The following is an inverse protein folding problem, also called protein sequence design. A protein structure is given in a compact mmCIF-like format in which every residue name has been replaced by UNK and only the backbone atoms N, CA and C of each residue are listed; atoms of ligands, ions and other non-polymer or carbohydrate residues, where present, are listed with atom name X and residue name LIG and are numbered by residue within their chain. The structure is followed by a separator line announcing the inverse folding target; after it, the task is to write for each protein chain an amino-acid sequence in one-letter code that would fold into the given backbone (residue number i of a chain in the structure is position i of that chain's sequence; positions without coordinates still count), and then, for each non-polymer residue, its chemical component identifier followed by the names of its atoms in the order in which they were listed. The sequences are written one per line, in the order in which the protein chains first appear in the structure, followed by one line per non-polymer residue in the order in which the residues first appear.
data_IF_597208457866
#
_entry.id   IF_597208457866
#
_cell.length_a   1.000
_cell.length_b   1.000
_cell.length_c   1.000
_cell.angle_alpha   90.00
_cell.angle_beta   90.00
_cell.angle_gamma   90.00
#
_symmetry.space_group_name_H-M   'P 1'
#
loop_
_entity.id
_entity.type
_entity.pdbx_description
1 polymer ?
#
# COMPACT_ATOMS: atom_id res chain seq x y z
N UNK A 1 -27.62 5.20 12.84
CA UNK A 1 -26.15 6.10 12.30
C UNK A 1 -26.97 7.04 11.58
N UNK A 2 -26.01 8.07 10.92
CA UNK A 2 -26.33 8.80 9.73
C UNK A 2 -25.85 7.86 8.76
N UNK A 3 -26.71 7.94 7.22
CA UNK A 3 -26.03 7.87 5.85
C UNK A 3 -25.28 8.26 5.00
N UNK A 4 -25.52 8.38 3.54
CA UNK A 4 -24.29 9.36 2.73
C UNK A 4 -24.93 10.84 2.74
N UNK A 5 -26.49 11.23 3.01
CA UNK A 5 -27.10 12.18 2.56
C UNK A 5 -25.97 13.64 3.58
N UNK A 6 -25.55 12.74 4.52
CA UNK A 6 -24.54 13.82 5.97
C UNK A 6 -23.66 14.19 4.83
N UNK A 7 -23.13 13.74 4.12
CA UNK A 7 -21.98 13.96 3.26
C UNK A 7 -22.32 15.23 2.08
N UNK A 8 -23.65 15.03 2.08
CA UNK A 8 -24.62 16.71 1.00
C UNK A 8 -23.78 18.10 1.05
N UNK A 9 -23.15 18.36 2.07
CA UNK A 9 -22.99 19.89 1.82
C UNK A 9 -21.36 19.63 1.99
N UNK A 10 -20.62 18.79 1.98
CA UNK A 10 -19.14 18.22 1.74
C UNK A 10 -18.66 18.47 0.95
N UNK A 11 -17.37 18.84 0.57
CA UNK A 11 -16.48 18.50 -0.58
C UNK A 11 -15.48 17.14 0.05
N UNK A 12 -14.99 16.07 -1.10
CA UNK A 12 -14.61 15.12 -0.85
C UNK A 12 -13.73 15.02 -1.83
N UNK A 13 -12.38 14.53 -1.62
CA UNK A 13 -11.00 14.16 -2.17
C UNK A 13 -10.86 12.81 -2.33
N UNK A 14 -10.85 11.79 -3.60
CA UNK A 14 -10.74 10.75 -3.34
C UNK A 14 -8.92 10.90 -3.55
N UNK A 15 -7.59 10.00 -3.31
CA UNK A 15 -6.60 9.88 -3.53
C UNK A 15 -6.27 8.98 -5.27
N UNK A 16 -7.12 8.52 -5.33
CA UNK A 16 -6.96 7.83 -6.87
C UNK A 16 -8.11 7.00 -7.40
N UNK A 17 -8.79 7.06 -8.53
CA UNK A 17 -9.89 6.15 -9.30
C UNK A 17 -9.97 4.98 -8.37
N UNK A 18 -9.48 3.88 -8.22
CA UNK A 18 -10.13 3.04 -7.55
C UNK A 18 -11.01 3.53 -6.29
N UNK A 19 -10.53 4.17 -5.27
CA UNK A 19 -10.97 4.78 -4.20
C UNK A 19 -12.06 5.52 -4.27
N UNK A 20 -12.28 6.24 -5.78
CA UNK A 20 -13.54 7.04 -5.98
C UNK A 20 -14.40 6.12 -6.62
N UNK A 21 -14.45 5.10 -7.38
CA UNK A 21 -14.72 3.87 -7.61
C UNK A 21 -15.96 3.45 -6.31
N UNK A 22 -15.19 3.18 -5.55
CA UNK A 22 -15.90 2.70 -4.15
C UNK A 22 -16.73 3.63 -3.52
N UNK A 23 -16.50 4.44 -3.57
CA UNK A 23 -17.10 6.20 -2.72
C UNK A 23 -18.15 5.66 -3.84
N UNK A 24 -18.44 5.94 -4.62
CA UNK A 24 -19.16 6.28 -6.08
C UNK A 24 -20.17 5.13 -5.57
N UNK A 25 -19.94 3.87 -5.49
CA UNK A 25 -20.66 2.70 -4.96
C UNK A 25 -20.98 2.28 -3.92
N UNK A 26 -20.75 3.65 -2.70
CA UNK A 26 -21.51 3.67 -1.35
C UNK A 26 -22.55 5.02 -1.70
N UNK A 27 -22.83 5.32 -2.77
CA UNK A 27 -23.61 6.64 -3.19
C UNK A 27 -23.08 7.87 -2.61
N UNK A 28 -21.70 8.18 -2.84
CA UNK A 28 -20.48 9.00 -2.31
C UNK A 28 -19.98 9.68 -4.06
N UNK A 29 -19.96 10.77 -4.15
CA UNK A 29 -19.72 10.95 -5.47
C UNK A 29 -18.26 11.69 -4.68
N UNK A 30 -16.75 11.73 -5.54
CA UNK A 30 -15.46 12.51 -5.51
C UNK A 30 -15.68 14.07 -6.30
N UNK A 31 -15.44 14.82 -5.21
CA UNK A 31 -15.63 15.85 -6.29
C UNK A 31 -14.33 16.25 -7.07
N UNK A 32 -13.23 15.98 -6.14
CA UNK A 32 -11.61 16.07 -6.79
C UNK A 32 -11.02 14.50 -6.36
N UNK A 33 -9.99 14.06 -7.89
CA UNK A 33 -9.26 12.83 -8.09
C UNK A 33 -8.49 13.73 -8.31
N UNK A 34 -7.11 13.75 -7.98
CA UNK A 34 -5.87 14.43 -8.27
C UNK A 34 -4.85 13.37 -9.24
N UNK A 35 -4.34 14.30 -10.12
CA UNK A 35 -3.27 13.36 -10.84
C UNK A 35 -1.96 13.36 -10.87
N UNK A 36 -0.54 12.67 -10.70
CA UNK A 36 -0.77 11.38 -10.28
C UNK A 36 -1.04 11.02 -9.35
N UNK A 37 -1.80 9.58 -8.80
CA UNK A 37 -2.57 9.55 -7.53
C UNK A 37 -1.39 9.31 -6.40
N UNK A 38 -0.97 10.34 -5.92
CA UNK A 38 -0.24 10.55 -4.81
C UNK A 38 -0.21 11.52 -3.46
N UNK A 39 0.22 11.46 -2.59
CA UNK A 39 -0.32 12.15 -1.54
C UNK A 39 0.38 14.02 -1.63
N UNK A 40 1.38 14.07 -2.89
CA UNK A 40 1.91 15.38 -3.13
C UNK A 40 0.85 16.04 -3.93
N UNK A 41 -0.06 15.07 -4.98
CA UNK A 41 -1.22 15.53 -5.81
C UNK A 41 -2.19 15.78 -5.16
N UNK A 42 -2.75 15.60 -3.86
CA UNK A 42 -3.30 15.52 -2.94
C UNK A 42 -3.08 16.95 -2.64
N UNK A 43 -1.91 17.14 -2.07
CA UNK A 43 -1.78 18.32 -1.18
C UNK A 43 -1.83 19.71 -2.17
N UNK A 44 -0.96 19.71 -3.52
CA UNK A 44 -1.31 20.52 -4.38
C UNK A 44 -2.71 20.93 -4.99
N UNK A 45 -3.87 19.98 -5.25
CA UNK A 45 -4.92 19.88 -5.89
C UNK A 45 -5.48 20.64 -4.92
N UNK A 46 -5.14 20.55 -4.09
CA UNK A 46 -6.14 21.01 -2.72
C UNK A 46 -5.51 22.72 -2.66
N UNK A 47 -4.77 22.78 -2.59
CA UNK A 47 -3.72 24.35 -2.33
C UNK A 47 -4.52 24.61 -3.08
N UNK A 48 -4.42 24.42 -4.25
CA UNK A 48 -4.69 25.49 -5.69
C UNK A 48 -6.05 25.44 -5.60
N UNK A 49 -7.40 25.16 -5.06
CA UNK A 49 -8.79 25.04 -4.65
C UNK A 49 -9.05 26.70 -3.40
N UNK A 50 -7.94 26.57 -2.90
CA UNK A 50 -7.87 27.49 -1.75
C UNK A 50 -8.01 26.90 -0.33
N UNK A 51 -7.62 26.44 0.55
CA UNK A 51 -8.23 25.60 1.63
C UNK A 51 -7.95 26.35 3.01
N UNK A 52 -6.82 27.27 2.67
CA UNK A 52 -7.01 28.58 4.22
C UNK A 52 -8.26 28.69 4.85
N UNK A 53 -8.73 28.03 5.91
CA UNK A 53 -9.26 28.47 7.28
C UNK A 53 -10.13 27.23 6.98
N UNK A 54 -10.29 26.24 6.05
CA UNK A 54 -11.21 24.90 5.96
C UNK A 54 -10.76 24.41 6.90
N UNK A 55 -11.56 23.51 7.76
CA UNK A 55 -11.63 22.66 7.94
C UNK A 55 -11.78 20.67 7.38
N UNK A 56 -10.57 19.77 7.30
CA UNK A 56 -10.46 18.49 6.89
C UNK A 56 -10.18 17.18 7.46
N UNK A 57 -11.51 16.76 7.58
CA UNK A 57 -11.21 15.09 8.12
C UNK A 57 -10.60 13.85 7.28
N UNK A 58 -9.57 13.84 7.75
CA UNK A 58 -9.10 13.19 6.80
C UNK A 58 -8.13 11.51 7.69
N UNK A 59 -9.70 10.42 7.20
CA UNK A 59 -9.26 9.04 7.76
C UNK A 59 -8.06 8.82 6.61
N UNK A 60 -7.16 8.15 7.90
CA UNK A 60 -5.95 7.43 7.22
C UNK A 60 -5.77 5.98 8.23
N UNK A 61 -4.36 5.33 7.76
CA UNK A 61 -4.10 4.42 8.71
C UNK A 61 -3.74 4.92 10.05
N UNK A 62 -3.06 4.50 10.76
CA UNK A 62 -2.85 4.63 12.13
C UNK A 62 -1.32 5.41 11.93
N UNK A 63 -0.71 4.84 11.39
CA UNK A 63 1.10 5.13 11.08
C UNK A 63 1.39 4.77 9.40
N UNK A 64 -0.04 5.98 9.11
CA UNK A 64 0.94 6.67 7.69
C UNK A 64 1.83 7.72 7.94
N UNK A 65 2.74 8.24 6.62
CA UNK A 65 3.24 9.21 7.32
C UNK A 65 2.57 10.58 7.55
N UNK A 66 3.14 11.71 8.01
CA UNK A 66 2.48 13.08 8.08
C UNK A 66 2.70 13.65 7.19
N UNK A 67 3.15 13.80 6.48
CA UNK A 67 3.74 14.69 5.46
C UNK A 67 2.30 14.82 4.68
N UNK A 68 1.01 14.67 4.46
CA UNK A 68 -0.38 14.98 3.77
C UNK A 68 -0.62 16.25 4.38
N UNK A 69 -0.58 15.93 6.06
CA UNK A 69 -1.19 16.73 6.88
C UNK A 69 -0.47 18.27 7.03
N UNK A 70 0.84 17.56 7.46
CA UNK A 70 2.08 18.94 7.49
C UNK A 70 1.35 19.71 6.25
N UNK A 71 1.43 19.30 5.20
CA UNK A 71 1.28 20.55 3.46
C UNK A 71 0.02 20.85 4.10
N UNK A 72 -1.08 20.00 4.39
CA UNK A 72 -2.56 20.62 4.48
C UNK A 72 -2.44 21.94 5.42
N UNK A 73 -1.77 21.93 6.79
CA UNK A 73 -2.02 22.45 7.63
C UNK A 73 -0.72 23.55 7.40
N UNK A 74 0.45 23.80 6.74
CA UNK A 74 1.09 24.56 5.96
C UNK A 74 0.32 25.49 4.97
N UNK A 75 -0.76 24.58 4.11
CA UNK A 75 -1.37 25.44 3.12
C UNK A 75 -3.08 26.42 3.99
N UNK A 76 -2.69 26.30 5.48
CA UNK A 76 -3.80 27.14 6.30
C UNK A 76 -5.26 26.52 6.37
N UNK A 77 -5.26 25.06 6.66
CA UNK A 77 -6.30 24.56 7.11
C UNK A 77 -5.84 23.86 8.06
N UNK A 78 -7.16 23.46 8.87
CA UNK A 78 -7.30 22.84 10.08
C UNK A 78 -7.48 21.17 9.51
N UNK A 79 -6.41 20.76 9.81
CA UNK A 79 -6.78 18.76 9.66
C UNK A 79 -7.02 18.13 10.76
N UNK A 80 -8.18 17.74 11.23
CA UNK A 80 -8.88 16.53 11.69
C UNK A 80 -8.06 15.37 11.66
N UNK A 81 -7.38 14.43 12.38
CA UNK A 81 -7.21 13.09 11.53
C UNK A 81 -8.09 11.86 11.97
N UNK A 82 -7.98 11.15 11.61
CA UNK A 82 -9.00 10.01 12.00
C UNK A 82 -8.26 8.36 11.76
N UNK A 83 -7.27 8.16 12.97
CA UNK A 83 -6.91 6.74 12.45
C UNK A 83 -8.23 5.76 11.98
N UNK A 84 -8.59 5.33 10.82
CA UNK A 84 -9.48 4.68 10.45
C UNK A 84 -9.10 3.35 10.46
N UNK A 85 -7.89 2.86 10.79
CA UNK A 85 -7.34 1.20 9.99
C UNK A 85 -5.70 1.01 10.62
N UNK A 86 -5.48 0.21 11.24
CA UNK A 86 -4.09 -0.31 11.47
C UNK A 86 -3.88 -1.00 10.67
N UNK A 87 -2.38 -0.95 10.12
CA UNK A 87 -1.79 -2.26 9.23
C UNK A 87 -1.60 -3.23 10.42
N UNK A 88 -1.83 -4.21 10.57
CA UNK A 88 -1.02 -5.64 11.90
C UNK A 88 -0.57 -6.51 10.83
N UNK A 89 0.70 -6.89 11.15
CA UNK A 89 0.96 -8.23 10.77
C UNK A 89 0.00 -9.61 11.22
N UNK A 90 -0.16 -10.06 10.59
CA UNK A 90 -1.16 -11.35 10.61
C UNK A 90 -0.13 -12.61 11.63
N UNK A 91 -0.44 -12.64 12.43
CA UNK A 91 0.42 -13.54 13.65
C UNK A 91 -0.81 -14.50 14.12
N UNK A 92 -1.87 -14.81 13.70
CA UNK A 92 -3.20 -16.07 13.91
C UNK A 92 -2.74 -17.34 12.72
N UNK A 93 -1.49 -17.25 12.17
CA UNK A 93 -0.94 -18.30 11.61
C UNK A 93 -0.52 -19.24 12.33
N UNK A 94 -1.16 -20.40 12.29
CA UNK A 94 -0.09 -21.11 13.33
C UNK A 94 1.26 -21.40 12.42
N UNK A 95 1.98 -22.31 13.69
CA UNK A 95 3.01 -22.88 12.77
C UNK A 95 3.07 -23.65 12.17
N UNK A 96 1.86 -24.73 12.58
CA UNK A 96 2.05 -25.62 11.19
C UNK A 96 1.41 -25.31 10.43
N UNK A 97 0.24 -24.63 9.98
CA UNK A 97 -0.09 -23.64 9.02
C UNK A 97 1.13 -23.32 8.15
N UNK A 98 2.00 -22.61 8.78
CA UNK A 98 3.35 -21.99 8.37
C UNK A 98 4.25 -23.30 7.95
N UNK A 99 4.52 -24.08 8.36
CA UNK A 99 4.96 -25.59 7.90
C UNK A 99 5.46 -25.97 7.02
N UNK A 100 3.40 -26.30 6.82
CA UNK A 100 2.83 -27.22 5.71
C UNK A 100 3.19 -26.66 4.40
N UNK A 101 2.75 -24.96 4.36
CA UNK A 101 3.24 -24.06 3.61
C UNK A 101 4.54 -23.98 3.15
N UNK A 102 5.08 -23.94 4.11
CA UNK A 102 7.02 -23.73 3.44
C UNK A 102 7.51 -25.23 3.36
N UNK A 103 6.86 -26.32 3.66
CA UNK A 103 7.28 -27.74 3.24
C UNK A 103 6.62 -27.99 1.39
N UNK A 104 5.80 -27.25 0.84
CA UNK A 104 5.13 -27.77 -0.14
C UNK A 104 7.03 -26.95 -0.91
N UNK A 105 7.05 -27.43 -2.28
CA UNK A 105 7.95 -26.52 -3.60
C UNK A 105 7.51 -25.14 -3.45
N UNK A 106 8.54 -24.60 -3.43
CA UNK A 106 7.83 -22.75 -3.65
C UNK A 106 8.65 -22.58 -4.73
N UNK A 107 8.27 -22.37 -6.09
CA UNK A 107 9.31 -21.78 -7.27
C UNK A 107 9.77 -20.52 -7.08
N UNK A 108 8.62 -19.40 -6.39
CA UNK A 108 8.28 -18.05 -6.49
C UNK A 108 7.63 -17.66 -5.31
N UNK A 109 8.85 -16.44 -5.05
CA UNK A 109 7.48 -15.95 -3.24
C UNK A 109 7.42 -14.27 -3.98
N UNK A 110 6.49 -14.03 -3.90
CA UNK A 110 6.36 -12.67 -4.61
C UNK A 110 6.38 -11.75 -3.62
N UNK A 111 6.24 -10.53 -3.43
CA UNK A 111 6.44 -9.31 -2.33
C UNK A 111 5.62 -8.33 -2.93
N UNK A 112 4.82 -7.58 -2.70
CA UNK A 112 3.84 -6.46 -3.58
C UNK A 112 4.26 -5.27 -2.84
N UNK A 113 4.82 -5.17 -1.57
CA UNK A 113 5.04 -3.94 -0.74
C UNK A 113 6.30 -3.81 0.51
N UNK A 114 7.40 -3.03 0.64
CA UNK A 114 8.38 -3.45 1.89
C UNK A 114 7.45 -3.88 3.17
N UNK A 115 6.31 -3.74 3.42
CA UNK A 115 5.91 -4.00 4.66
C UNK A 115 4.77 -5.82 4.60
N UNK A 116 5.03 -5.98 3.37
CA UNK A 116 5.07 -7.55 3.10
C UNK A 116 6.16 -8.45 3.33
N UNK A 117 7.51 -7.88 3.12
CA UNK A 117 8.59 -8.38 3.49
C UNK A 117 9.00 -8.65 4.89
N UNK A 118 8.52 -7.35 5.61
CA UNK A 118 9.04 -7.11 6.65
C UNK A 118 7.97 -8.27 7.66
N UNK A 119 6.70 -8.10 7.25
CA UNK A 119 6.18 -9.46 7.91
C UNK A 119 6.13 -10.67 7.60
N UNK A 120 7.10 -11.43 6.50
CA UNK A 120 7.16 -12.53 6.17
C UNK A 120 8.28 -12.46 7.30
N UNK A 121 9.58 -12.01 7.23
CA UNK A 121 10.48 -12.47 8.40
C UNK A 121 10.46 -12.13 9.58
N UNK A 122 8.91 -11.47 10.00
CA UNK A 122 8.88 -11.39 11.73
C UNK A 122 7.75 -12.65 11.85
N UNK A 123 7.06 -13.60 10.99
CA UNK A 123 6.30 -14.37 10.84
C UNK A 123 6.73 -15.73 11.22
N UNK A 124 7.84 -15.96 10.18
CA UNK A 124 8.36 -16.87 9.63
C UNK A 124 9.78 -16.98 10.40
N UNK A 125 10.30 -16.08 10.97
CA UNK A 125 11.24 -16.22 12.04
C UNK A 125 12.77 -16.04 10.66
N UNK A 126 13.83 -14.78 11.32
CA UNK A 126 14.83 -14.90 10.07
C UNK A 126 15.69 -15.43 9.38
N UNK A 127 15.78 -16.36 10.32
CA UNK A 127 16.67 -17.55 9.57
C UNK A 127 15.93 -18.51 8.62
N UNK A 128 14.72 -18.99 9.18
CA UNK A 128 14.11 -19.55 8.54
C UNK A 128 12.99 -18.81 7.26
N UNK A 129 12.78 -17.60 7.23
CA UNK A 129 12.46 -16.45 6.15
C UNK A 129 14.01 -16.78 5.23
N UNK A 130 15.44 -16.63 5.44
CA UNK A 130 16.26 -16.50 5.11
C UNK A 130 16.33 -17.86 4.19
N UNK A 131 16.46 -19.11 4.79
CA UNK A 131 16.39 -20.29 3.79
C UNK A 131 15.07 -20.62 2.86
N UNK A 132 13.94 -20.22 3.39
CA UNK A 132 13.00 -20.70 2.12
C UNK A 132 13.24 -19.84 0.96
N UNK A 133 14.12 -18.16 1.33
CA UNK A 133 14.02 -17.12 -0.17
C UNK A 133 15.50 -17.51 -0.84
N UNK A 134 16.76 -18.29 -0.30
CA UNK A 134 17.53 -18.73 -0.95
C UNK A 134 16.94 -19.81 -1.69
N UNK A 135 16.28 -20.83 -1.50
CA UNK A 135 15.56 -22.07 -2.13
C UNK A 135 14.50 -21.44 -3.31
N UNK A 136 14.59 -20.43 -3.42
CA UNK A 136 13.12 -19.94 -4.33
C UNK A 136 13.33 -18.53 -5.11
N UNK A 137 13.10 -18.43 -6.16
CA UNK A 137 12.94 -17.02 -7.33
C UNK A 137 12.36 -15.61 -5.92
N UNK A 138 12.47 -14.65 -6.36
CA UNK A 138 12.41 -13.66 -4.97
C UNK A 138 11.77 -12.85 -6.51
N UNK A 139 10.24 -12.31 -6.54
CA UNK A 139 9.53 -11.21 -7.04
C UNK A 139 9.03 -10.23 -6.33
N UNK A 140 9.62 -9.07 -6.98
CA UNK A 140 9.30 -7.74 -6.30
C UNK A 140 8.23 -6.97 -7.04
N UNK A 141 6.98 -6.69 -6.72
CA UNK A 141 6.11 -5.35 -7.34
C UNK A 141 6.81 -4.24 -7.96
N UNK A 142 8.31 -3.62 -7.27
CA UNK A 142 8.54 -2.43 -7.54
C UNK A 142 10.15 -2.17 -6.92
N UNK A 143 11.06 -1.57 -7.57
CA UNK A 143 12.28 -1.04 -6.44
C UNK A 143 12.49 -0.50 -5.25
N UNK A 144 11.25 -0.29 -4.80
CA UNK A 144 11.13 -0.15 -3.03
C UNK A 144 11.30 -1.59 -2.19
N UNK A 145 10.25 -2.48 -2.89
CA UNK A 145 10.45 -3.61 -2.54
C UNK A 145 11.14 -4.39 -2.68
N UNK A 146 11.95 -4.25 -3.81
CA UNK A 146 13.31 -4.88 -3.72
C UNK A 146 14.59 -4.50 -2.68
N UNK A 147 14.25 -3.49 -2.90
CA UNK A 147 15.59 -2.65 -2.12
C UNK A 147 14.72 -3.04 -0.45
N UNK A 148 13.65 -3.74 -0.31
CA UNK A 148 13.62 -4.01 1.60
C UNK A 148 14.23 -5.62 1.73
N UNK A 149 14.13 -6.28 0.21
CA UNK A 149 14.82 -7.25 0.03
C UNK A 149 16.26 -7.63 0.09
N UNK A 150 17.03 -6.24 0.10
CA UNK A 150 18.56 -5.98 -0.34
C UNK A 150 18.95 -5.64 0.90
N UNK A 151 18.16 -5.23 1.92
CA UNK A 151 18.12 -5.02 3.08
C UNK A 151 18.39 -6.27 4.02
N UNK A 152 18.22 -7.13 3.63
CA UNK A 152 18.28 -8.40 4.57
C UNK A 152 19.17 -9.65 3.57
N UNK A 153 20.14 -8.79 2.95
CA UNK A 153 21.09 -9.31 2.41
C UNK A 153 20.77 -10.64 1.46
N UNK A 154 19.74 -10.44 0.69
CA UNK A 154 18.90 -11.32 -0.81
C UNK A 154 19.02 -10.80 -1.90
N UNK A 155 18.88 -11.07 -2.95
CA UNK A 155 18.95 -11.14 -4.19
C UNK A 155 17.48 -10.96 -4.92
N UNK A 156 17.06 -9.89 -5.11
CA UNK A 156 15.35 -10.06 -5.72
C UNK A 156 15.75 -10.63 -7.49
N UNK A 157 15.22 -11.68 -7.24
CA UNK A 157 15.25 -12.12 -8.98
C UNK A 157 14.69 -11.58 -10.29
N UNK A 158 13.08 -11.07 -9.85
CA UNK A 158 11.77 -10.48 -10.29
C UNK A 158 11.86 -8.94 -9.87
N UNK A 159 11.77 -8.32 -10.72
CA UNK A 159 11.36 -7.01 -10.19
C UNK A 159 10.25 -6.70 -11.60
N UNK A 160 9.28 -6.05 -11.29
CA UNK A 160 7.84 -5.52 -12.33
C UNK A 160 8.52 -4.15 -12.98
N UNK A 161 8.65 -3.85 -14.07
CA UNK A 161 8.41 -2.66 -14.33
C UNK A 161 7.35 -1.65 -14.29
N UNK A 162 6.34 -2.55 -14.64
CA UNK A 162 5.35 -1.75 -13.91
C UNK A 162 4.74 -2.40 -12.69
N UNK A 163 4.44 -1.41 -11.61
CA UNK A 163 4.01 -1.44 -10.41
C UNK A 163 2.80 -1.86 -10.08
N UNK A 164 2.09 -2.80 -10.84
CA UNK A 164 0.79 -3.25 -10.66
C UNK A 164 0.87 -5.02 -10.15
N UNK A 165 -0.12 -5.22 -9.87
CA UNK A 165 -0.27 -6.42 -10.02
C UNK A 165 -0.06 -7.63 -10.96
N UNK A 166 -0.70 -7.04 -12.28
CA UNK A 166 -0.81 -7.40 -14.03
C UNK A 166 1.33 -7.13 -14.10
N UNK A 167 1.80 -6.33 -13.98
CA UNK A 167 3.01 -5.85 -14.11
C UNK A 167 4.13 -7.32 -13.42
N UNK A 168 3.74 -7.29 -11.96
CA UNK A 168 4.36 -8.53 -11.20
C UNK A 168 3.99 -9.48 -11.74
N UNK A 169 2.70 -10.08 -12.59
CA UNK A 169 2.63 -11.34 -13.01
C UNK A 169 3.47 -11.86 -14.31
N UNK A 170 3.47 -10.20 -15.45
CA UNK A 170 3.89 -10.05 -17.03
C UNK A 170 5.22 -10.25 -16.57
N UNK A 171 6.23 -9.87 -15.43
CA UNK A 171 7.34 -10.26 -15.45
C UNK A 171 8.03 -11.40 -15.00
N UNK A 172 7.25 -12.51 -13.96
CA UNK A 172 7.25 -13.44 -13.70
C UNK A 172 7.01 -14.41 -14.65
N UNK A 173 6.28 -14.21 -15.73
CA UNK A 173 6.00 -15.14 -16.98
C UNK A 173 7.18 -14.73 -18.11
N UNK A 174 7.86 -13.66 -17.42
CA UNK A 174 8.65 -13.20 -19.08
C UNK A 174 10.18 -14.31 -18.09
N UNK A 175 10.17 -14.06 -16.75
CA UNK A 175 11.30 -14.88 -16.12
C UNK A 175 11.46 -16.14 -16.40
N UNK A 176 10.27 -17.11 -16.18
CA UNK A 176 9.91 -18.56 -16.68
C UNK A 176 9.71 -18.82 -17.69
N UNK A 177 9.67 -17.82 -18.75
CA UNK A 177 10.29 -18.40 -20.37
C UNK A 177 11.16 -18.75 -20.73
N UNK A 178 12.77 -17.98 -19.82
CA UNK A 178 13.94 -17.92 -20.08
C UNK A 178 14.85 -18.75 -19.37
N UNK A 179 13.97 -19.49 -18.61
CA UNK A 179 14.80 -20.67 -17.70
C UNK A 179 14.17 -21.95 -18.05
#
# INVERSE_FOLDING_TARGET
GKDARAFASTKICAIGSVTAEVLKGNGIIADLIPYPYTTASIARALSDIGIAGNRILLPRAEDAPRALVDALTDAGAEVDEVPAYRVVTNRELSQDEIQIALHAHIDIVCFTSPSTVNAFFEVIGSERAQRVLQSCRIACIGPVTANAIRKRGLIPHIIADEHTSEGLVQAIVQDASTH
#
